data_IF_878286289751
#
_entry.id   IF_878286289751
#
_cell.length_a   1.000
_cell.length_b   1.000
_cell.length_c   1.000
_cell.angle_alpha   90.00
_cell.angle_beta   90.00
_cell.angle_gamma   90.00
#
_symmetry.space_group_name_H-M   'P 1'
#
loop_
_entity.id
_entity.type
_entity.pdbx_description
1 polymer ?
#
# COMPACT_ATOMS: atom_id res chain seq x y z
N UNK A 1 38.76 105.32 -4.86
CA UNK A 1 38.55 104.80 -4.30
C UNK A 1 37.35 103.39 -4.49
N UNK A 2 37.70 102.17 -5.15
CA UNK A 2 37.03 101.06 -5.68
C UNK A 2 36.04 100.33 -5.07
N UNK A 3 34.85 100.32 -5.32
CA UNK A 3 33.66 99.52 -4.33
C UNK A 3 34.18 97.80 -5.10
N UNK A 4 34.17 96.71 -4.08
CA UNK A 4 34.62 95.36 -4.00
C UNK A 4 32.79 94.75 -4.23
N UNK A 5 32.49 94.31 -5.62
CA UNK A 5 31.42 93.67 -5.65
C UNK A 5 31.59 92.36 -5.17
N UNK A 6 31.06 91.62 -4.22
CA UNK A 6 31.12 90.29 -4.19
C UNK A 6 30.09 89.19 -4.12
N UNK A 7 30.63 88.11 -5.63
CA UNK A 7 29.88 87.00 -5.85
C UNK A 7 29.49 85.69 -5.28
N UNK A 8 28.19 85.85 -4.89
CA UNK A 8 27.69 84.53 -4.10
C UNK A 8 27.90 83.40 -5.27
N UNK A 9 28.37 82.44 -4.67
CA UNK A 9 28.34 80.55 -5.64
C UNK A 9 26.50 79.96 -5.53
N UNK A 10 26.50 80.34 -7.00
CA UNK A 10 25.13 79.49 -6.63
C UNK A 10 25.23 77.48 -6.61
N UNK A 11 24.82 77.11 -5.21
CA UNK A 11 24.82 75.92 -5.17
C UNK A 11 23.56 75.50 -5.94
N UNK A 12 24.38 74.33 -6.81
CA UNK A 12 23.14 73.85 -8.09
C UNK A 12 22.76 72.33 -6.97
N UNK A 13 21.72 72.18 -6.10
CA UNK A 13 20.98 70.64 -5.48
C UNK A 13 20.53 69.90 -6.83
N UNK A 14 21.75 69.01 -7.11
CA UNK A 14 21.13 67.62 -7.71
C UNK A 14 20.15 67.22 -6.70
N UNK A 15 18.23 66.33 -7.75
CA UNK A 15 17.93 65.47 -6.88
C UNK A 15 18.38 64.42 -6.99
N UNK A 16 19.30 63.51 -5.65
CA UNK A 16 19.32 62.10 -5.89
C UNK A 16 18.24 61.52 -5.55
N UNK A 17 17.80 60.54 -6.95
CA UNK A 17 16.78 59.86 -6.35
C UNK A 17 16.96 58.81 -6.12
N UNK A 18 17.33 58.35 -4.62
CA UNK A 18 16.85 57.00 -3.98
C UNK A 18 15.93 55.96 -4.75
N UNK A 19 16.73 54.83 -5.55
CA UNK A 19 15.66 54.18 -6.07
C UNK A 19 16.03 53.33 -4.93
N UNK A 20 14.62 53.12 -4.21
CA UNK A 20 14.12 51.90 -2.97
C UNK A 20 14.41 50.65 -3.90
N UNK A 21 14.83 49.92 -4.07
CA UNK A 21 15.12 48.41 -4.39
C UNK A 21 14.38 47.35 -3.36
N UNK A 22 13.33 47.34 -3.72
CA UNK A 22 12.28 46.71 -2.67
C UNK A 22 13.07 45.41 -2.83
N UNK A 23 13.97 44.74 -2.17
CA UNK A 23 14.19 43.17 -2.30
C UNK A 23 12.75 41.92 -2.78
N UNK A 24 12.20 41.80 -3.91
CA UNK A 24 11.65 40.57 -4.22
C UNK A 24 11.36 39.66 -3.92
N UNK A 25 10.55 39.95 -2.41
CA UNK A 25 10.54 38.20 -1.76
C UNK A 25 10.11 37.57 -2.65
N UNK A 26 10.34 36.60 -3.43
CA UNK A 26 9.87 35.26 -4.11
C UNK A 26 9.36 34.55 -3.09
N UNK A 27 8.10 34.76 -1.86
CA UNK A 27 7.95 33.60 -1.42
C UNK A 27 7.89 32.42 -1.99
N UNK A 28 9.01 31.16 -2.46
CA UNK A 28 8.56 29.93 -3.19
C UNK A 28 7.46 29.69 -2.63
N UNK A 29 6.43 29.74 -3.55
CA UNK A 29 4.80 28.63 -3.14
C UNK A 29 5.55 27.25 -2.31
N UNK A 30 4.98 27.06 -1.39
CA UNK A 30 5.42 25.95 -1.07
C UNK A 30 4.39 24.88 -1.23
N UNK A 31 5.37 23.74 -2.08
CA UNK A 31 4.37 23.25 -2.86
C UNK A 31 3.99 22.12 -2.36
N UNK A 32 2.82 22.08 -2.70
CA UNK A 32 1.49 21.04 -1.93
C UNK A 32 2.17 19.89 -1.82
N UNK A 33 1.68 19.16 -0.70
CA UNK A 33 1.84 18.05 -1.08
C UNK A 33 1.12 17.13 -1.75
N UNK A 34 1.84 15.57 -2.27
CA UNK A 34 1.42 15.46 -3.54
C UNK A 34 0.42 14.47 -3.09
N UNK A 35 -0.58 13.83 -3.77
CA UNK A 35 -1.78 13.05 -3.62
C UNK A 35 -1.28 11.63 -3.72
N UNK A 36 -1.51 10.57 -3.03
CA UNK A 36 -1.17 9.06 -2.72
C UNK A 36 -2.56 8.69 -3.20
N UNK A 37 -2.37 7.77 -3.90
CA UNK A 37 -3.25 6.43 -4.32
C UNK A 37 -1.95 4.97 -4.24
N UNK A 38 -2.88 4.08 -3.17
CA UNK A 38 -2.90 3.34 -3.05
C UNK A 38 -3.62 1.87 -3.52
N UNK A 39 -3.36 0.89 -4.61
CA UNK A 39 -4.27 0.30 -5.17
C UNK A 39 -3.94 -1.15 -4.53
N UNK A 40 -4.08 -1.99 -4.06
CA UNK A 40 -4.05 -3.25 -3.22
C UNK A 40 -5.36 -4.52 -3.90
N UNK A 41 -4.57 -5.37 -5.12
CA UNK A 41 -5.45 -5.89 -5.28
C UNK A 41 -4.91 -7.42 -4.33
N UNK A 42 -6.19 -8.28 -4.52
CA UNK A 42 -6.29 -9.67 -3.79
C UNK A 42 -6.14 -11.04 -4.24
N UNK A 43 -4.94 -11.49 -3.80
CA UNK A 43 -4.16 -13.06 -4.61
C UNK A 43 -3.73 -13.05 -5.49
N UNK A 44 -3.19 -11.51 -6.41
CA UNK A 44 -2.38 -11.51 -7.16
C UNK A 44 -0.79 -12.09 -7.27
N UNK A 45 -0.63 -13.49 -7.65
CA UNK A 45 0.90 -13.55 -7.37
C UNK A 45 1.52 -13.14 -8.30
N UNK A 46 2.99 -13.20 -7.92
CA UNK A 46 4.43 -12.54 -8.67
C UNK A 46 4.45 -12.74 -9.84
N UNK A 47 4.08 -13.96 -10.23
CA UNK A 47 4.67 -14.51 -11.47
C UNK A 47 3.09 -14.31 -12.35
N UNK A 48 2.13 -13.67 -11.84
CA UNK A 48 1.12 -13.03 -12.89
C UNK A 48 0.90 -12.37 -14.47
N UNK A 49 1.41 -11.02 -13.69
CA UNK A 49 1.85 -10.03 -14.68
C UNK A 49 2.91 -10.20 -15.54
N UNK A 50 2.99 -9.91 -16.61
CA UNK A 50 4.37 -10.06 -17.55
C UNK A 50 5.49 -9.47 -17.31
N UNK A 51 5.11 -8.20 -16.72
CA UNK A 51 6.28 -7.36 -16.78
C UNK A 51 7.57 -8.26 -15.28
N UNK A 52 6.68 -9.24 -14.61
CA UNK A 52 7.33 -10.00 -13.60
C UNK A 52 7.57 -11.26 -14.19
N UNK A 53 7.06 -11.84 -15.02
CA UNK A 53 7.11 -13.12 -15.55
C UNK A 53 6.85 -13.10 -16.94
N UNK A 54 8.07 -13.17 -17.87
CA UNK A 54 7.56 -13.04 -19.17
C UNK A 54 7.11 -13.76 -19.77
N UNK A 55 6.72 -15.03 -19.51
CA UNK A 55 5.88 -16.03 -20.35
C UNK A 55 4.77 -16.27 -19.56
N UNK A 56 4.46 -15.22 -18.83
CA UNK A 56 2.88 -15.40 -17.86
C UNK A 56 1.85 -15.09 -19.20
N UNK A 57 0.73 -15.93 -18.73
CA UNK A 57 -0.25 -16.65 -20.11
C UNK A 57 -1.57 -15.37 -19.72
N UNK A 58 -1.51 -14.76 -18.52
CA UNK A 58 -1.98 -13.91 -18.22
C UNK A 58 -2.07 -12.15 -18.86
N UNK A 59 -2.99 -11.55 -19.11
CA UNK A 59 -3.13 -10.40 -19.74
C UNK A 59 -3.34 -9.84 -18.90
N UNK A 60 -2.28 -8.34 -18.22
CA UNK A 60 -2.36 -7.65 -17.82
C UNK A 60 -1.41 -6.05 -18.31
N UNK A 61 -2.30 -5.68 -19.07
CA UNK A 61 -1.82 -4.55 -19.88
C UNK A 61 -1.70 -3.54 -19.19
N UNK A 62 -2.10 -3.19 -18.59
CA UNK A 62 -2.23 -2.01 -17.75
C UNK A 62 -0.64 -2.05 -16.32
N UNK A 63 -1.00 -3.10 -15.70
CA UNK A 63 -0.21 -3.29 -14.82
C UNK A 63 1.34 -3.24 -15.72
N UNK A 64 1.62 -4.00 -16.59
CA UNK A 64 2.57 -3.77 -17.75
C UNK A 64 3.12 -2.22 -17.75
N UNK A 65 1.84 -1.50 -18.47
CA UNK A 65 2.08 -0.77 -18.71
C UNK A 65 2.60 0.33 -17.56
N UNK A 66 1.81 0.36 -16.57
CA UNK A 66 2.56 1.07 -15.17
C UNK A 66 4.05 0.67 -15.05
N UNK A 67 4.27 -0.74 -14.85
CA UNK A 67 5.89 -0.89 -15.03
C UNK A 67 6.73 -0.14 -16.33
N UNK A 68 6.43 -0.13 -17.18
CA UNK A 68 7.18 0.94 -18.07
C UNK A 68 7.26 2.26 -17.92
N UNK A 69 5.99 2.46 -17.20
CA UNK A 69 5.95 4.45 -17.07
C UNK A 69 6.59 4.90 -15.39
N UNK A 70 6.71 3.62 -14.70
CA UNK A 70 7.29 3.58 -13.24
C UNK A 70 8.21 2.66 -13.08
N UNK A 71 8.30 2.05 -11.48
CA UNK A 71 9.41 1.44 -11.05
C UNK A 71 8.55 0.54 -10.66
N UNK A 72 9.55 -0.58 -11.04
CA UNK A 72 9.21 -2.13 -10.28
C UNK A 72 10.20 -2.44 -9.48
N UNK A 73 9.75 -3.02 -8.21
CA UNK A 73 10.27 -3.57 -7.33
C UNK A 73 10.26 -5.38 -7.65
N UNK A 74 11.81 -5.88 -7.57
CA UNK A 74 11.62 -6.92 -7.32
C UNK A 74 11.46 -7.82 -6.29
N UNK A 75 11.82 -7.62 -5.38
CA UNK A 75 12.26 -8.05 -3.96
C UNK A 75 11.30 -7.15 -2.82
N UNK A 76 9.83 -7.13 -3.08
CA UNK A 76 8.65 -6.39 -2.39
C UNK A 76 8.07 -7.89 -1.61
N UNK A 77 7.62 -7.64 -0.32
CA UNK A 77 7.06 -8.62 0.16
C UNK A 77 5.50 -7.85 0.99
N UNK A 78 4.56 -8.96 1.30
CA UNK A 78 3.40 -8.36 2.07
C UNK A 78 4.24 -8.68 3.58
N UNK A 79 3.71 -8.46 4.88
CA UNK A 79 3.99 -8.73 5.95
C UNK A 79 3.76 -10.54 6.52
N UNK A 80 2.62 -10.56 5.67
CA UNK A 80 1.76 -11.93 5.85
C UNK A 80 1.32 -12.56 4.63
N UNK A 81 1.27 -13.93 4.61
CA UNK A 81 0.98 -14.30 3.58
C UNK A 81 -0.77 -14.35 3.44
N UNK A 82 -1.46 -14.10 4.36
CA UNK A 82 -2.86 -13.81 4.39
C UNK A 82 -3.35 -12.34 4.10
N UNK A 83 -4.57 -12.00 3.54
CA UNK A 83 -5.10 -10.66 3.32
C UNK A 83 -5.74 -9.89 4.62
N UNK A 84 -6.41 -10.73 5.68
CA UNK A 84 -6.48 -10.10 6.90
C UNK A 84 -5.02 -9.25 7.52
N UNK A 85 -4.06 -10.36 7.89
CA UNK A 85 -2.99 -10.11 8.22
C UNK A 85 -2.26 -8.81 7.36
N UNK A 86 -2.25 -9.02 6.41
CA UNK A 86 -1.34 -8.27 5.68
C UNK A 86 -2.14 -6.82 5.60
N UNK A 87 -3.37 -6.57 5.56
CA UNK A 87 -3.91 -5.07 5.26
C UNK A 87 -3.92 -4.41 7.33
N UNK A 88 -4.05 -5.40 8.03
CA UNK A 88 -2.98 -4.73 9.48
C UNK A 88 -1.72 -3.79 9.46
N UNK A 89 -0.59 -5.13 9.03
CA UNK A 89 0.20 -4.00 8.46
C UNK A 89 0.32 -2.95 7.43
N UNK A 90 -0.75 -3.20 6.54
CA UNK A 90 -0.35 -1.45 5.61
C UNK A 90 -0.62 0.06 5.90
N UNK A 91 -1.66 -0.72 6.89
CA UNK A 91 -2.63 0.65 7.36
C UNK A 91 -1.69 0.94 9.32
N UNK A 92 -0.92 -0.24 9.76
CA UNK A 92 -0.59 0.55 10.98
C UNK A 92 0.88 0.48 10.91
N UNK A 93 1.52 0.13 9.79
CA UNK A 93 3.08 0.21 9.86
C UNK A 93 3.50 -0.81 10.65
N UNK A 94 2.68 -2.24 11.21
CA UNK A 94 3.30 -2.68 12.73
C UNK A 94 3.00 -4.57 11.96
N UNK A 95 4.00 -5.46 12.03
CA UNK A 95 4.04 -6.87 11.53
C UNK A 95 2.56 -7.18 12.92
N UNK A 96 1.82 -8.04 11.69
CA UNK A 96 0.57 -8.62 12.52
C UNK A 96 0.90 -9.55 13.63
N UNK A 97 1.69 -10.73 13.92
CA UNK A 97 2.34 -11.41 14.46
C UNK A 97 2.67 -10.83 15.64
N UNK A 98 2.56 -9.32 15.91
CA UNK A 98 3.01 -8.88 17.53
C UNK A 98 1.37 -8.98 18.14
N UNK A 99 0.24 -8.79 17.36
CA UNK A 99 -0.74 -8.85 17.97
C UNK A 99 -1.73 -10.86 17.76
N UNK A 100 -0.78 -11.26 17.57
CA UNK A 100 -1.09 -12.91 17.26
C UNK A 100 -2.13 -12.83 16.04
N UNK A 101 -1.99 -12.08 15.02
CA UNK A 101 -3.03 -12.22 13.87
C UNK A 101 -2.44 -12.77 12.80
N UNK A 102 -2.83 -14.42 12.40
CA UNK A 102 -2.25 -15.50 11.68
C UNK A 102 -3.25 -14.93 10.96
N UNK A 103 -4.81 -15.68 11.36
CA UNK A 103 -5.96 -16.06 10.02
C UNK A 103 -6.66 -15.05 9.48
N UNK A 104 -7.36 -15.07 8.97
CA UNK A 104 -8.68 -13.65 8.74
C UNK A 104 -9.99 -13.98 9.01
N UNK A 105 -10.27 -12.84 9.04
CA UNK A 105 -11.57 -12.66 10.10
C UNK A 105 -12.54 -12.65 9.18
N UNK A 106 -13.91 -12.91 9.63
CA UNK A 106 -15.43 -13.16 8.96
C UNK A 106 -15.93 -12.05 9.05
N UNK A 107 -17.23 -11.56 8.09
CA UNK A 107 -18.35 -10.54 8.67
C UNK A 107 -18.72 -9.89 9.74
N UNK A 108 -18.66 -10.81 11.06
CA UNK A 108 -18.91 -10.32 11.91
C UNK A 108 -18.02 -10.44 13.29
N UNK A 109 -16.44 -10.65 12.73
CA UNK A 109 -15.34 -10.50 13.65
C UNK A 109 -15.14 -8.66 13.63
N UNK A 110 -14.73 -8.78 15.11
CA UNK A 110 -14.49 -7.50 15.82
C UNK A 110 -13.48 -6.86 15.24
N UNK A 111 -13.46 -5.54 15.29
CA UNK A 111 -12.09 -4.71 14.79
C UNK A 111 -10.55 -5.56 15.54
N UNK A 112 -9.64 -5.45 14.23
CA UNK A 112 -8.40 -6.00 15.35
C UNK A 112 -7.24 -4.24 15.70
N UNK A 113 -8.06 -3.17 14.87
CA UNK A 113 -7.26 -2.61 14.94
C UNK A 113 -7.90 -1.28 15.89
N UNK A 114 -7.02 -1.20 17.32
CA UNK A 114 -7.97 0.06 18.40
C UNK A 114 -8.07 1.32 17.78
N UNK A 115 -8.97 2.24 18.03
CA UNK A 115 -8.85 3.55 17.31
C UNK A 115 -8.14 4.28 18.17
N UNK A 116 -7.19 4.19 19.34
CA UNK A 116 -6.03 4.77 19.55
C UNK A 116 -5.17 4.68 18.80
N UNK A 117 -4.89 3.51 18.06
CA UNK A 117 -3.62 3.50 17.39
C UNK A 117 -3.70 4.22 16.31
N UNK A 118 -2.37 4.67 16.01
CA UNK A 118 -2.40 5.33 14.51
C UNK A 118 -2.01 4.43 13.16
N UNK A 119 -2.61 5.15 11.83
CA UNK A 119 -2.95 4.55 10.87
C UNK A 119 -2.37 5.10 10.12
N UNK A 120 -1.54 5.06 8.78
CA UNK A 120 -1.56 5.78 7.84
C UNK A 120 -2.60 7.19 7.29
N UNK A 121 -3.56 6.44 7.22
CA UNK A 121 -5.02 7.09 6.84
C UNK A 121 -5.00 8.39 8.21
N UNK A 122 -5.09 8.48 9.48
CA UNK A 122 -4.95 8.70 10.44
C UNK A 122 -4.11 9.80 10.88
N UNK A 123 -2.77 9.60 10.01
CA UNK A 123 -1.70 10.34 10.51
C UNK A 123 -1.64 11.51 9.47
N UNK A 124 -2.43 10.72 7.85
CA UNK A 124 -2.21 11.56 6.85
C UNK A 124 -3.59 12.76 6.48
N UNK A 125 -4.68 12.27 7.59
CA UNK A 125 -5.68 13.01 7.73
C UNK A 125 -5.39 14.13 8.68
N UNK A 126 -4.02 13.87 9.65
CA UNK A 126 -3.86 14.89 10.60
C UNK A 126 -3.14 15.59 9.93
N UNK A 127 -2.52 15.28 8.90
CA UNK A 127 -1.42 16.59 7.72
C UNK A 127 -2.13 17.37 6.59
N UNK A 128 -3.74 17.46 7.13
CA UNK A 128 -4.69 17.80 5.84
C UNK A 128 -5.08 17.48 4.56
N UNK A 129 -4.81 16.00 4.56
CA UNK A 129 -5.83 15.00 3.15
C UNK A 129 -7.05 14.99 3.32
N UNK A 130 -7.46 14.72 2.49
CA UNK A 130 -8.83 14.03 2.61
C UNK A 130 -8.38 12.48 2.20
N UNK A 131 -8.90 11.76 2.80
CA UNK A 131 -8.93 10.42 2.83
C UNK A 131 -10.09 9.17 2.52
N UNK A 132 -9.42 8.57 1.84
CA UNK A 132 -10.71 7.82 0.84
C UNK A 132 -10.29 6.24 0.71
N UNK A 133 -10.90 5.43 1.62
CA UNK A 133 -11.36 3.36 1.48
C UNK A 133 -12.47 3.09 0.57
N UNK A 134 -11.73 3.11 -0.47
CA UNK A 134 -12.88 2.42 -1.65
C UNK A 134 -12.45 1.03 -2.07
N UNK A 135 -13.11 -0.45 -1.43
CA UNK A 135 -13.24 -1.44 -1.98
C UNK A 135 -13.34 -2.46 -0.69
N UNK A 136 -12.60 -3.48 -0.31
CA UNK A 136 -12.41 -4.70 0.79
C UNK A 136 -11.50 -3.71 2.03
N UNK A 137 -12.68 -4.05 2.90
CA UNK A 137 -12.02 -3.55 4.26
C UNK A 137 -10.97 -4.82 5.03
N UNK A 138 -11.86 -5.45 5.73
CA UNK A 138 -11.32 -7.35 5.64
C UNK A 138 -10.55 -6.78 7.12
N UNK A 139 -10.93 -6.70 8.12
CA UNK A 139 -9.43 -5.67 9.26
C UNK A 139 -10.80 -5.52 10.36
N UNK A 140 -12.03 -6.42 10.62
CA UNK A 140 -13.28 -6.34 11.57
C UNK A 140 -13.95 -4.89 11.39
N UNK A 141 -15.11 -4.81 12.40
CA UNK A 141 -15.97 -3.79 12.45
C UNK A 141 -17.16 -3.99 13.36
N UNK A 142 -17.60 -3.98 14.06
CA UNK A 142 -18.79 -3.83 15.30
C UNK A 142 -19.92 -3.32 14.74
N UNK A 143 -21.20 -4.05 15.30
CA UNK A 143 -22.16 -3.78 14.24
C UNK A 143 -22.79 -3.39 15.93
N UNK A 144 -24.06 -2.03 15.48
CA UNK A 144 -24.70 -1.88 16.54
C UNK A 144 -25.72 -2.81 17.04
N UNK A 145 -26.39 -3.90 16.15
CA UNK A 145 -27.21 -4.79 15.75
C UNK A 145 -26.54 -5.91 16.58
N UNK A 146 -25.27 -6.14 17.11
CA UNK A 146 -24.71 -7.16 16.84
C UNK A 146 -24.54 -7.93 15.54
N UNK A 147 -25.16 -9.34 15.34
CA UNK A 147 -25.23 -10.21 13.70
C UNK A 147 -26.35 -9.78 13.49
N UNK A 148 -26.49 -8.74 12.64
CA UNK A 148 -28.01 -8.09 11.86
C UNK A 148 -28.51 -9.34 11.04
N UNK A 149 -27.98 -10.04 10.29
CA UNK A 149 -27.86 -10.69 9.27
C UNK A 149 -26.98 -12.01 9.24
N UNK A 150 -27.36 -12.59 7.97
CA UNK A 150 -26.59 -13.71 7.45
C UNK A 150 -24.74 -13.14 7.07
N UNK A 151 -23.77 -14.41 7.35
CA UNK A 151 -22.51 -13.80 7.41
C UNK A 151 -21.86 -12.92 6.01
N UNK A 152 -22.70 -13.79 4.79
CA UNK A 152 -22.66 -13.07 3.29
C UNK A 152 -23.63 -12.45 2.63
N UNK A 153 -24.37 -12.12 3.53
CA UNK A 153 -25.56 -10.91 3.12
C UNK A 153 -26.32 -10.36 4.65
N UNK A 154 -25.22 -8.62 4.03
CA UNK A 154 -25.82 -7.98 5.34
C UNK A 154 -27.73 -6.83 5.13
N UNK A 155 -28.47 -7.01 6.00
CA UNK A 155 -29.51 -5.90 6.11
C UNK A 155 -29.18 -4.74 5.60
N UNK A 156 -29.77 -4.27 4.47
CA UNK A 156 -30.24 -2.81 4.35
C UNK A 156 -30.27 -1.94 5.46
N UNK A 157 -29.57 -0.84 5.55
CA UNK A 157 -29.83 -0.13 6.92
C UNK A 157 -29.15 -0.71 8.04
N UNK A 158 -28.66 -1.75 8.14
CA UNK A 158 -27.57 -2.13 9.01
C UNK A 158 -26.06 -0.88 9.68
N UNK A 159 -26.23 -0.65 10.75
CA UNK A 159 -24.66 0.01 10.80
C UNK A 159 -23.69 -0.54 11.73
N UNK A 160 -22.55 0.02 11.52
CA UNK A 160 -21.27 -0.35 12.06
C UNK A 160 -20.92 1.03 13.02
N UNK A 161 -19.87 0.97 13.98
CA UNK A 161 -19.75 1.81 14.94
C UNK A 161 -17.86 1.89 14.69
N UNK A 162 -17.50 0.82 14.54
CA UNK A 162 -15.75 0.73 14.63
C UNK A 162 -15.27 0.20 13.07
N UNK A 163 -15.49 1.00 12.27
CA UNK A 163 -15.07 0.54 10.92
C UNK A 163 -13.70 1.32 10.18
N UNK A 164 -13.63 1.40 8.78
CA UNK A 164 -12.75 2.49 8.20
C UNK A 164 -12.78 4.16 8.87
N UNK A 165 -13.90 4.38 9.08
CA UNK A 165 -14.01 6.43 9.42
C UNK A 165 -13.29 6.57 10.45
N UNK A 166 -13.68 5.69 11.83
CA UNK A 166 -12.68 6.16 13.09
C UNK A 166 -10.99 5.71 13.17
N UNK A 167 -10.85 5.07 11.98
CA UNK A 167 -9.50 4.95 11.63
C UNK A 167 -8.60 5.62 10.70
N UNK A 168 -9.34 7.01 10.45
CA UNK A 168 -9.20 8.10 9.77
C UNK A 168 -9.23 8.24 8.63
N UNK A 169 -10.52 7.47 7.81
CA UNK A 169 -10.90 7.75 6.18
C UNK A 169 -12.01 8.95 6.84
N UNK A 170 -11.69 9.38 5.41
CA UNK A 170 -12.98 10.48 5.82
C UNK A 170 -14.36 10.09 4.98
N UNK A 171 -14.09 9.43 3.80
CA UNK A 171 -14.75 8.06 2.97
C UNK A 171 -14.70 6.70 3.28
N UNK A 172 -15.50 6.31 3.14
CA UNK A 172 -15.89 4.65 2.99
C UNK A 172 -17.01 4.54 2.38
N UNK A 173 -16.50 3.56 1.17
CA UNK A 173 -17.26 2.96 0.30
C UNK A 173 -16.91 1.53 0.17
N UNK A 174 -17.61 0.04 0.47
CA UNK A 174 -16.72 -1.13 0.11
C UNK A 174 -17.72 -2.16 0.68
N UNK A 175 -17.08 -3.23 1.19
CA UNK A 175 -17.54 -4.39 1.80
C UNK A 175 -16.06 -4.77 2.63
N UNK A 176 -17.20 -5.82 3.61
CA UNK A 176 -16.38 -6.29 4.64
C UNK A 176 -15.04 -7.41 3.99
N UNK A 177 -15.49 -7.87 3.49
CA UNK A 177 -14.61 -9.41 2.92
C UNK A 177 -15.51 -9.90 1.59
N UNK A 178 -14.51 -10.91 0.78
CA UNK A 178 -14.68 -11.37 -0.42
C UNK A 178 -15.66 -11.86 -0.31
N UNK A 179 -16.09 -12.66 0.87
CA UNK A 179 -17.22 -13.71 0.81
C UNK A 179 -19.00 -12.92 0.96
N UNK A 180 -18.79 -11.94 1.53
CA UNK A 180 -20.22 -10.49 1.58
C UNK A 180 -19.54 -9.11 0.36
N UNK A 181 -19.55 -10.23 -0.45
CA UNK A 181 -18.94 -9.16 -1.81
C UNK A 181 -20.00 -8.36 -2.71
N UNK A 182 -20.86 -9.25 -1.76
CA UNK A 182 -22.45 -8.57 -1.98
C UNK A 182 -23.36 -7.16 -1.66
N UNK A 183 -23.01 -7.03 0.02
CA UNK A 183 -23.36 -5.80 0.77
C UNK A 183 -22.50 -4.96 0.66
N UNK A 184 -22.86 -4.15 0.54
CA UNK A 184 -22.49 -2.68 -0.07
C UNK A 184 -22.04 -1.91 1.04
N UNK A 185 -21.36 -1.60 1.62
CA UNK A 185 -21.49 -0.07 2.83
C UNK A 185 -20.98 1.44 2.53
N UNK A 186 -21.74 2.03 2.66
CA UNK A 186 -21.51 3.67 2.13
C UNK A 186 -21.31 4.27 3.83
N UNK A 187 -20.32 5.04 4.49
CA UNK A 187 -19.55 4.97 5.04
C UNK A 187 -19.68 4.94 6.42
N UNK A 188 -20.75 4.39 7.37
CA UNK A 188 -21.39 3.63 8.57
C UNK A 188 -22.72 2.92 8.21
N UNK A 189 -23.07 2.53 6.90
CA UNK A 189 -23.86 1.62 7.06
C UNK A 189 -24.44 1.07 5.65
N UNK A 190 -24.94 0.05 5.56
CA UNK A 190 -25.15 -0.96 4.46
C UNK A 190 -26.25 -0.38 3.50
N UNK A 191 -25.82 -0.09 2.47
CA UNK A 191 -26.54 1.30 1.47
C UNK A 191 -27.46 -0.33 0.30
N UNK A 192 -26.63 -0.84 -0.01
CA UNK A 192 -27.49 -1.73 -1.12
C UNK A 192 -26.57 -3.47 -0.86
N UNK A 193 -27.17 -3.89 -1.36
CA UNK A 193 -27.00 -5.67 -1.53
C UNK A 193 -27.12 -5.76 -3.16
N UNK A 194 -26.33 -6.54 -3.58
CA UNK A 194 -26.00 -6.25 -5.03
C UNK A 194 -25.59 -7.95 -5.47
N UNK A 195 -25.54 -8.34 -6.68
CA UNK A 195 -24.84 -9.27 -7.16
C UNK A 195 -23.40 -9.66 -7.33
N UNK A 196 -22.81 -10.22 -7.17
CA UNK A 196 -21.26 -10.13 -6.95
C UNK A 196 -20.17 -9.43 -7.78
N UNK A 197 -20.87 -10.01 -9.28
CA UNK A 197 -20.39 -9.27 -10.33
C UNK A 197 -20.78 -7.86 -10.86
N UNK A 198 -21.37 -7.64 -9.92
CA UNK A 198 -21.48 -6.14 -9.73
C UNK A 198 -20.71 -5.23 -9.19
N UNK A 199 -20.11 -5.74 -8.10
CA UNK A 199 -19.81 -4.97 -6.83
C UNK A 199 -18.57 -4.01 -7.62
N UNK A 200 -17.56 -5.27 -7.93
CA UNK A 200 -16.21 -4.59 -8.63
C UNK A 200 -16.74 -3.03 -9.72
N UNK A 201 -17.38 -3.41 -10.73
CA UNK A 201 -17.90 -2.47 -11.30
C UNK A 201 -18.88 -0.59 -10.61
N UNK A 202 -19.22 -1.44 -9.61
CA UNK A 202 -19.78 0.04 -8.67
C UNK A 202 -18.38 0.66 -7.75
N UNK A 203 -17.31 -0.52 -7.21
CA UNK A 203 -15.80 0.33 -6.61
C UNK A 203 -15.26 0.75 -7.33
N UNK A 204 -15.03 0.32 -8.68
CA UNK A 204 -14.03 1.46 -9.67
C UNK A 204 -14.82 2.42 -9.67
N UNK A 205 -16.13 3.15 -10.66
CA UNK A 205 -16.64 4.00 -10.56
C UNK A 205 -16.86 4.93 -9.35
N UNK A 206 -16.77 4.34 -8.44
CA UNK A 206 -16.95 5.30 -7.11
C UNK A 206 -15.38 6.12 -6.72
N UNK A 207 -14.56 5.07 -7.46
CA UNK A 207 -13.01 5.77 -7.12
C UNK A 207 -12.99 6.62 -8.32
N UNK A 208 -13.43 5.85 -9.22
CA UNK A 208 -13.34 7.39 -10.31
C UNK A 208 -14.00 8.24 -9.71
N UNK A 209 -15.22 9.03 -9.15
CA UNK A 209 -16.13 9.54 -8.78
C UNK A 209 -15.13 10.82 -8.48
N UNK A 210 -14.29 9.60 -7.17
CA UNK A 210 -13.75 10.43 -6.00
C UNK A 210 -12.69 10.84 -6.94
N UNK A 211 -12.12 10.81 -7.29
CA UNK A 211 -10.86 11.57 -8.11
C UNK A 211 -11.39 12.56 -9.15
N UNK A 212 -12.48 12.62 -9.88
CA UNK A 212 -13.15 13.96 -10.26
C UNK A 212 -13.81 14.48 -9.90
N UNK A 213 -13.67 14.62 -8.34
CA UNK A 213 -14.23 15.32 -7.32
C UNK A 213 -13.14 15.96 -6.83
N UNK A 214 -11.81 15.34 -6.31
CA UNK A 214 -10.78 15.64 -5.87
C UNK A 214 -10.03 16.24 -6.83
N UNK A 215 -10.12 16.41 -8.22
CA UNK A 215 -9.46 17.41 -9.46
C UNK A 215 -9.43 18.85 -9.18
N UNK A 216 -10.72 19.16 -8.57
CA UNK A 216 -11.49 20.45 -8.40
C UNK A 216 -11.38 20.73 -7.09
N UNK A 217 -10.29 20.53 -6.07
CA UNK A 217 -10.41 20.99 -4.69
C UNK A 217 -8.74 20.73 -4.32
N UNK A 218 -8.28 21.70 -3.84
CA UNK A 218 -6.63 22.25 -3.88
C UNK A 218 -6.10 21.29 -2.59
N UNK A 219 -6.99 20.60 -1.48
CA UNK A 219 -6.66 19.73 -0.31
C UNK A 219 -6.22 18.92 -1.30
N UNK A 220 -4.71 17.94 -1.13
CA UNK A 220 -3.99 16.65 -1.08
C UNK A 220 -4.75 15.38 -0.67
N UNK A 221 -5.08 14.70 -1.57
CA UNK A 221 -6.05 13.40 -1.21
C UNK A 221 -4.75 12.19 -0.65
N UNK A 222 -5.35 10.86 -0.39
CA UNK A 222 -5.15 9.72 0.02
C UNK A 222 -6.15 8.78 -0.69
N UNK A 223 -6.24 8.19 -1.13
CA UNK A 223 -6.87 6.57 -1.78
C UNK A 223 -5.85 5.72 -1.16
N UNK A 224 -6.62 4.46 -0.72
CA UNK A 224 -7.18 3.41 -0.71
C UNK A 224 -7.95 2.86 -1.48
N UNK A 225 -7.43 2.14 -2.47
CA UNK A 225 -7.81 1.37 -3.48
C UNK A 225 -7.98 -0.52 -3.55
N UNK A 226 -8.20 -1.27 -2.37
CA UNK A 226 -8.38 -2.50 -2.06
C UNK A 226 -9.17 -3.40 -2.79
N UNK A 227 -9.17 -3.67 -4.37
CA UNK A 227 -9.64 -4.78 -4.98
C UNK A 227 -9.81 -5.89 -4.51
N UNK A 228 -11.03 -6.40 -4.98
CA UNK A 228 -11.47 -7.82 -5.17
C UNK A 228 -10.55 -8.92 -5.74
N UNK A 229 -10.50 -8.81 -7.16
CA UNK A 229 -9.59 -9.38 -8.04
C UNK A 229 -8.46 -9.56 -7.66
N UNK A 230 -7.65 -11.17 -7.88
CA UNK A 230 -8.86 -11.85 -8.69
C UNK A 230 -9.00 -12.80 -7.38
N UNK A 231 -9.53 -13.01 -6.18
CA UNK A 231 -10.14 -13.14 -5.13
C UNK A 231 -11.04 -13.97 -5.07
N UNK A 232 -11.11 -15.07 -4.51
CA UNK A 232 -12.38 -15.86 -4.98
C UNK A 232 -13.94 -14.94 -4.25
N UNK A 233 -15.28 -15.09 -4.88
CA UNK A 233 -15.61 -15.70 -5.65
C UNK A 233 -15.25 -15.00 -7.11
N UNK A 234 -14.65 -15.53 -7.84
CA UNK A 234 -14.50 -15.37 -9.29
C UNK A 234 -15.90 -15.06 -10.27
N UNK A 235 -16.31 -13.90 -10.09
CA UNK A 235 -17.29 -12.98 -10.77
C UNK A 235 -16.83 -11.88 -11.18
N UNK A 236 -16.48 -12.44 -12.51
CA UNK A 236 -15.77 -11.09 -13.31
C UNK A 236 -17.56 -11.07 -14.13
N UNK A 237 -17.24 -9.10 -14.37
CA UNK A 237 -18.86 -8.62 -15.04
C UNK A 237 -18.92 -9.24 -16.46
N UNK A 238 -19.72 -8.96 -16.82
CA UNK A 238 -19.95 -9.47 -18.38
C UNK A 238 -19.60 -9.14 -19.71
N UNK A 239 -18.75 -7.91 -19.36
CA UNK A 239 -17.87 -7.62 -20.74
C UNK A 239 -16.87 -7.34 -20.16
N UNK A 240 -16.29 -8.34 -19.46
CA UNK A 240 -14.79 -8.98 -19.09
C UNK A 240 -14.63 -10.68 -19.44
N UNK A 241 -16.16 -11.13 -19.72
CA UNK A 241 -15.98 -12.43 -19.80
C UNK A 241 -15.45 -12.52 -21.31
N UNK A 242 -14.45 -14.12 -21.22
CA UNK A 242 -13.65 -14.26 -22.76
C UNK A 242 -12.47 -12.93 -22.52
N UNK A 243 -11.80 -12.35 -22.18
CA UNK A 243 -11.46 -11.33 -22.54
C UNK A 243 -9.67 -11.50 -21.60
N UNK A 244 -9.27 -12.33 -20.80
CA UNK A 244 -8.62 -12.48 -19.73
C UNK A 244 -7.95 -13.41 -20.31
N UNK A 245 -8.04 -14.33 -21.65
CA UNK A 245 -7.56 -15.20 -22.40
C UNK A 245 -7.29 -16.39 -21.60
N UNK A 246 -6.86 -17.64 -22.36
CA UNK A 246 -7.55 -18.97 -21.98
C UNK A 246 -6.33 -19.30 -20.24
N UNK A 247 -6.24 -19.19 -19.42
CA UNK A 247 -5.66 -19.39 -17.89
C UNK A 247 -6.48 -20.45 -17.37
N UNK A 248 -6.33 -21.48 -17.02
CA UNK A 248 -6.68 -22.40 -16.17
C UNK A 248 -7.97 -22.90 -16.81
N UNK A 249 -9.19 -23.34 -15.52
CA UNK A 249 -10.26 -23.30 -15.85
C UNK A 249 -11.36 -22.19 -15.34
N UNK A 250 -12.31 -22.27 -16.49
CA UNK A 250 -13.26 -20.63 -15.77
C UNK A 250 -13.13 -19.52 -15.98
N UNK A 251 -13.59 -18.83 -15.60
CA UNK A 251 -13.38 -16.89 -15.84
C UNK A 251 -12.32 -16.42 -15.06
N UNK A 252 -11.06 -17.14 -13.90
CA UNK A 252 -9.99 -16.59 -13.63
C UNK A 252 -9.40 -15.78 -14.08
N UNK A 253 -9.08 -16.15 -15.22
CA UNK A 253 -8.35 -14.99 -15.78
C UNK A 253 -9.22 -13.12 -16.71
N UNK A 254 -10.10 -14.14 -16.81
CA UNK A 254 -11.33 -12.98 -17.04
C UNK A 254 -10.94 -11.71 -15.61
N UNK A 255 -11.42 -12.73 -14.53
CA UNK A 255 -11.34 -11.93 -12.90
C UNK A 255 -9.86 -11.35 -12.80
N UNK A 256 -8.79 -11.57 -13.23
CA UNK A 256 -7.66 -10.96 -13.50
C UNK A 256 -7.52 -9.88 -14.45
N UNK A 257 -8.05 -10.15 -15.26
CA UNK A 257 -7.70 -8.91 -16.33
C UNK A 257 -8.97 -7.60 -15.94
N UNK A 258 -10.14 -8.23 -15.11
CA UNK A 258 -11.08 -6.88 -14.66
C UNK A 258 -10.55 -6.18 -14.08
N UNK A 259 -9.66 -6.87 -13.11
CA UNK A 259 -8.68 -6.06 -11.92
C UNK A 259 -7.33 -5.21 -12.31
N UNK A 260 -7.12 -5.38 -13.64
CA UNK A 260 -6.15 -5.09 -14.09
C UNK A 260 -6.83 -3.65 -15.53
N UNK A 261 -8.16 -4.13 -15.51
CA UNK A 261 -8.52 -3.07 -16.48
C UNK A 261 -9.00 -1.77 -15.02
N UNK A 262 -9.74 -1.96 -14.34
CA UNK A 262 -9.93 -1.03 -13.72
C UNK A 262 -9.02 -0.60 -12.88
N UNK A 263 -7.24 -0.85 -12.67
CA UNK A 263 -5.91 -0.45 -12.57
C UNK A 263 -6.03 0.92 -13.40
N UNK A 264 -6.12 0.12 -14.87
CA UNK A 264 -5.95 1.09 -16.07
C UNK A 264 -7.04 2.50 -16.05
N UNK A 265 -8.41 2.10 -15.87
CA UNK A 265 -9.39 3.18 -15.85
C UNK A 265 -8.78 4.15 -14.66
N UNK A 266 -8.32 3.82 -13.39
CA UNK A 266 -8.12 4.63 -12.24
C UNK A 266 -6.68 5.52 -12.64
N UNK A 267 -5.47 5.33 -13.58
CA UNK A 267 -4.61 5.58 -13.89
C UNK A 267 -5.05 6.48 -15.29
N UNK A 268 -5.78 6.27 -16.10
CA UNK A 268 -6.46 6.99 -17.38
C UNK A 268 -7.60 8.28 -16.41
N UNK A 269 -7.89 8.45 -15.77
CA UNK A 269 -8.36 9.18 -14.77
C UNK A 269 -7.40 9.92 -14.37
N UNK A 270 -6.89 9.54 -13.30
CA UNK A 270 -5.37 10.31 -13.14
C UNK A 270 -4.77 11.66 -13.88
N UNK A 271 -4.98 10.97 -15.55
CA UNK A 271 -4.30 12.12 -16.47
C UNK A 271 -5.25 12.31 -17.11
N UNK A 272 -6.46 12.27 -17.06
CA UNK A 272 -7.64 12.77 -17.76
C UNK A 272 -7.84 14.21 -16.99
N UNK A 273 -7.90 14.29 -15.94
CA UNK A 273 -8.14 15.22 -14.76
C UNK A 273 -6.96 15.80 -14.01
N UNK A 274 -5.71 15.45 -14.70
CA UNK A 274 -4.50 16.54 -14.80
C UNK A 274 -3.77 16.03 -13.16
N UNK A 275 -4.14 14.81 -12.26
CA UNK A 275 -3.49 14.61 -11.36
C UNK A 275 -2.83 14.14 -11.20
N UNK A 276 -2.27 13.42 -12.27
CA UNK A 276 -1.01 12.47 -12.41
C UNK A 276 0.23 13.26 -12.35
N UNK A 277 0.48 14.09 -12.53
CA UNK A 277 1.71 14.91 -12.13
C UNK A 277 2.57 15.16 -10.52
N UNK A 278 1.11 15.23 -9.87
CA UNK A 278 0.96 15.33 -8.45
C UNK A 278 0.67 14.25 -7.75
N UNK A 279 0.13 13.28 -7.99
CA UNK A 279 -0.02 11.67 -7.56
C UNK A 279 1.24 10.58 -7.70
N UNK A 280 1.36 10.64 -6.63
CA UNK A 280 2.32 8.87 -6.27
C UNK A 280 1.56 8.22 -6.57
N UNK A 281 1.23 7.15 -7.42
CA UNK A 281 0.88 5.67 -7.26
C UNK A 281 1.62 4.63 -7.16
N UNK A 282 0.60 4.05 -5.89
CA UNK A 282 1.79 2.44 -5.93
C UNK A 282 0.46 1.68 -6.12
N UNK A 283 1.05 0.19 -6.54
CA UNK A 283 -0.07 -0.62 -6.59
C UNK A 283 0.94 -2.30 -5.80
N UNK A 284 0.30 -2.77 -5.48
CA UNK A 284 0.86 -3.90 -5.32
C UNK A 284 -0.17 -5.53 -4.76
N UNK A 285 -0.05 -6.22 -4.52
CA UNK A 285 -1.04 -7.62 -3.77
C UNK A 285 -0.73 -7.41 -1.99
N UNK A 286 -1.86 -7.81 -1.24
CA UNK A 286 -1.97 -8.58 0.12
C UNK A 286 -1.29 -10.06 0.16
N UNK A 287 -1.19 -10.95 -0.69
CA UNK A 287 -0.92 -11.97 -0.87
C UNK A 287 -0.46 -12.79 -2.41
N UNK A 288 0.32 -13.97 -2.18
CA UNK A 288 0.64 -15.02 -2.90
C UNK A 288 -1.13 -15.10 -3.59
N UNK A 289 -1.17 -15.67 -4.73
CA UNK A 289 -2.33 -16.21 -5.34
C UNK A 289 -2.69 -18.07 -5.25
N UNK A 290 -3.95 -18.08 -4.46
CA UNK A 290 -4.00 -18.81 -4.09
C UNK A 290 -4.42 -20.13 -4.68
N UNK A 291 -3.71 -20.93 -4.51
CA UNK A 291 -3.73 -22.09 -5.00
C UNK A 291 -3.50 -22.09 -6.73
N UNK A 292 -2.07 -21.48 -6.47
CA UNK A 292 -1.18 -21.29 -7.82
C UNK A 292 0.59 -21.09 -7.40
N UNK A 293 0.88 -21.76 -8.06
CA UNK A 293 2.44 -21.12 -7.81
C UNK A 293 3.21 -21.07 -8.84
N UNK A 294 3.39 -20.00 -9.01
CA UNK A 294 4.26 -19.33 -10.61
C UNK A 294 5.92 -19.59 -9.77
N UNK A 295 6.56 -20.49 -10.43
CA UNK A 295 7.94 -21.01 -10.75
C UNK A 295 8.66 -19.41 -10.95
N UNK A 296 9.79 -19.19 -10.13
CA UNK A 296 10.35 -19.89 -9.54
C UNK A 296 10.53 -20.20 -8.49
N UNK A 297 9.28 -19.09 -7.75
CA UNK A 297 8.85 -19.01 -6.40
C UNK A 297 8.10 -20.17 -5.87
N UNK A 298 8.73 -21.18 -4.43
CA UNK A 298 8.01 -22.28 -4.17
C UNK A 298 6.74 -21.28 -3.46
N UNK A 299 5.54 -22.34 -3.66
CA UNK A 299 3.85 -22.41 -2.85
C UNK A 299 3.70 -21.47 -3.35
N UNK A 300 2.09 -20.59 -2.44
CA UNK A 300 1.13 -19.74 -2.75
C UNK A 300 0.88 -19.02 -1.49
N UNK A 301 -0.28 -18.66 -1.75
CA UNK A 301 -0.84 -17.95 -0.43
C UNK A 301 -1.17 -18.99 0.63
N UNK A 302 -0.89 -18.25 2.18
CA UNK A 302 -0.75 -18.75 3.27
C UNK A 302 0.41 -19.65 3.67
N UNK A 303 1.01 -19.80 2.62
CA UNK A 303 3.05 -20.39 2.69
C UNK A 303 3.83 -19.37 3.26
N UNK A 304 5.18 -19.78 4.10
CA UNK A 304 6.27 -18.87 4.27
C UNK A 304 7.32 -18.80 3.44
N UNK A 305 6.93 -19.65 2.61
CA UNK A 305 7.80 -19.78 1.33
C UNK A 305 7.50 -18.30 0.21
N UNK A 306 8.53 -18.04 -0.73
CA UNK A 306 8.36 -16.45 -1.01
C UNK A 306 6.97 -16.83 -2.26
N UNK A 307 6.62 -17.74 -2.75
CA UNK A 307 5.50 -17.32 -3.45
C UNK A 307 4.31 -17.16 -2.47
N UNK A 308 4.33 -17.21 -1.21
CA UNK A 308 3.45 -17.07 -0.57
C UNK A 308 3.12 -14.80 -0.20
N UNK A 309 4.25 -14.94 0.46
CA UNK A 309 4.37 -12.98 0.27
C UNK A 309 5.13 -12.57 -0.60
N UNK A 310 5.98 -12.20 -1.66
CA UNK A 310 6.63 -12.21 -2.48
C UNK A 310 5.80 -11.43 -3.06
N UNK A 311 5.32 -10.09 -3.53
CA UNK A 311 4.60 -9.74 -4.29
C UNK A 311 4.83 -8.86 -5.49
N UNK A 312 4.20 -9.07 -6.52
CA UNK A 312 4.46 -7.30 -7.30
C UNK A 312 3.95 -5.88 -6.62
N UNK A 313 5.27 -5.28 -6.97
CA UNK A 313 4.74 -4.00 -6.20
C UNK A 313 5.67 -2.77 -7.16
N UNK A 314 4.82 -1.99 -7.87
CA UNK A 314 5.06 -1.10 -8.61
C UNK A 314 5.16 0.66 -8.13
N UNK A 315 5.25 1.75 -8.36
CA UNK A 315 5.14 2.66 -8.05
C UNK A 315 5.34 3.61 -9.43
N UNK A 316 4.64 4.46 -9.84
CA UNK A 316 4.97 5.54 -10.64
C UNK A 316 4.43 7.45 -10.32
N UNK A 317 5.35 8.02 -10.32
CA UNK A 317 4.81 9.37 -10.08
C UNK A 317 5.85 10.17 -11.39
N UNK A 318 4.87 10.54 -11.96
CA UNK A 318 5.81 11.78 -13.34
C UNK A 318 6.67 13.07 -12.56
N UNK A 319 7.72 12.99 -13.22
CA UNK A 319 8.78 13.93 -13.16
C UNK A 319 9.81 13.61 -11.79
N UNK A 320 9.17 12.38 -10.89
CA UNK A 320 9.61 11.39 -9.87
C UNK A 320 10.40 10.87 -9.96
N UNK A 321 10.01 10.05 -9.93
CA UNK A 321 9.95 8.37 -9.94
C UNK A 321 10.31 8.44 -11.72
N UNK A 322 11.68 7.57 -12.13
CA UNK A 322 12.51 7.28 -13.41
C UNK A 322 11.76 6.18 -14.31
N UNK A 323 10.83 6.58 -15.54
CA UNK A 323 10.28 5.41 -15.83
C UNK A 323 11.00 4.75 -16.47
N UNK A 324 10.33 3.22 -16.21
CA UNK A 324 11.23 1.66 -17.01
C UNK A 324 12.44 1.50 -15.73
N UNK A 325 12.48 1.85 -14.46
CA UNK A 325 13.32 1.60 -13.72
C UNK A 325 12.72 0.05 -12.75
N UNK A 326 14.46 -0.50 -12.17
CA UNK A 326 13.86 -1.48 -11.20
C UNK A 326 14.86 -1.37 -9.94
N UNK A 327 13.91 -1.55 -8.96
CA UNK A 327 14.85 -2.19 -7.82
C UNK A 327 14.68 -2.95 -7.53
N UNK A 328 15.68 -3.44 -6.67
CA UNK A 328 16.03 -4.81 -5.98
C UNK A 328 15.93 -4.83 -4.70
N UNK A 329 16.02 -3.56 -3.97
CA UNK A 329 15.56 -3.30 -2.43
C UNK A 329 14.77 -4.43 -2.09
N UNK A 330 14.84 -4.86 -0.59
CA UNK A 330 13.89 -5.81 -0.21
C UNK A 330 12.83 -4.26 0.48
N UNK A 331 11.85 -4.53 0.48
CA UNK A 331 10.60 -3.63 0.37
C UNK A 331 9.59 -4.20 1.50
N UNK A 332 8.73 -3.87 2.19
CA UNK A 332 7.55 -4.53 2.64
C UNK A 332 6.35 -3.53 2.74
N UNK A 333 5.31 -3.80 1.77
CA UNK A 333 4.26 -3.12 1.84
C UNK A 333 3.81 -2.28 3.48
N UNK A 334 4.19 -2.48 4.42
CA UNK A 334 4.32 -2.41 5.69
C UNK A 334 4.93 -1.36 5.91
N UNK A 335 6.13 -0.65 4.54
CA UNK A 335 6.90 0.50 4.67
C UNK A 335 6.20 1.62 4.55
N UNK A 336 4.81 1.43 3.86
CA UNK A 336 3.96 2.70 2.88
C UNK A 336 3.99 3.39 4.32
N UNK A 337 3.12 3.45 5.37
CA UNK A 337 3.40 4.14 6.35
C UNK A 337 4.47 4.96 6.89
N UNK A 338 5.82 4.79 6.87
CA UNK A 338 6.94 5.52 7.08
C UNK A 338 7.23 6.38 5.49
N UNK A 339 6.87 5.66 4.73
CA UNK A 339 7.19 6.30 3.53
C UNK A 339 6.28 7.44 2.83
N UNK A 340 5.34 7.49 3.53
CA UNK A 340 4.09 8.39 3.69
C UNK A 340 4.52 9.66 4.64
N UNK A 341 5.06 9.28 5.65
CA UNK A 341 5.48 10.08 6.59
C UNK A 341 7.20 10.83 6.18
N UNK A 342 7.75 10.29 5.94
CA UNK A 342 9.33 10.77 5.09
C UNK A 342 8.74 11.61 3.74
N UNK A 343 7.89 11.37 3.01
CA UNK A 343 7.30 12.01 1.86
C UNK A 343 6.71 13.32 2.56
N UNK A 344 6.28 13.35 3.29
CA UNK A 344 5.53 15.22 4.36
C UNK A 344 7.28 15.41 5.19
N UNK A 345 8.19 15.21 5.01
CA UNK A 345 9.40 15.47 5.86
C UNK A 345 8.68 15.40 7.16
N UNK A 346 8.37 14.18 7.71
CA UNK A 346 7.83 14.36 9.27
C UNK A 346 8.42 13.02 9.93
N UNK A 347 8.63 12.72 10.63
CA UNK A 347 8.97 11.74 11.83
C UNK A 347 7.86 11.01 12.05
N UNK A 348 7.89 9.34 12.04
CA UNK A 348 6.44 8.13 12.83
C UNK A 348 6.97 9.05 14.41
N UNK A 349 5.71 9.18 14.97
CA UNK A 349 5.81 8.85 16.64
C UNK A 349 6.51 6.93 16.90
N UNK A 350 7.10 7.60 18.24
CA UNK A 350 7.75 6.10 18.75
C UNK A 350 6.81 4.63 18.53
N UNK A 351 5.59 5.15 19.22
CA UNK A 351 5.04 4.08 19.60
C UNK A 351 3.90 3.90 17.86
N UNK A 352 4.19 4.17 16.05
CA UNK A 352 3.49 3.95 15.40
C UNK A 352 4.26 3.96 14.02
N UNK A 353 3.93 2.80 13.44
CA UNK A 353 4.53 2.35 12.20
C UNK A 353 6.36 1.84 12.78
N UNK A 354 5.96 0.62 13.86
CA UNK A 354 7.35 0.03 14.72
C UNK A 354 8.24 -0.39 13.97
N UNK A 355 7.62 -1.12 12.34
CA UNK A 355 8.26 -2.14 11.67
C UNK A 355 8.01 -1.32 10.42
N UNK A 356 7.63 -0.10 10.39
CA UNK A 356 7.97 0.58 8.85
C UNK A 356 9.07 1.20 8.57
N UNK A 357 9.58 0.65 7.79
CA UNK A 357 10.74 1.84 7.18
C UNK A 357 10.59 2.17 5.52
N UNK A 358 11.13 3.62 5.69
CA UNK A 358 10.51 4.25 4.55
C UNK A 358 11.76 3.91 3.19
N UNK A 359 10.97 4.03 2.00
CA UNK A 359 11.63 3.33 0.66
C UNK A 359 11.60 4.61 -0.17
N UNK A 360 11.27 6.07 0.75
CA UNK A 360 11.31 7.13 -0.52
C UNK A 360 12.26 7.18 -0.92
N UNK A 361 14.18 7.26 -0.86
CA UNK A 361 14.93 7.23 -1.39
C UNK A 361 15.12 6.17 -2.40
N UNK A 362 14.67 4.88 -2.65
CA UNK A 362 14.06 4.07 -3.15
C UNK A 362 13.17 4.60 -4.77
N UNK A 363 12.31 5.31 -4.32
CA UNK A 363 11.29 5.71 -5.56
C UNK A 363 12.17 6.64 -6.18
N UNK A 364 13.03 7.46 -5.88
CA UNK A 364 13.79 8.62 -6.89
C UNK A 364 15.24 8.49 -6.89
N UNK A 365 15.68 6.78 -6.73
CA UNK A 365 16.62 6.31 -7.12
C UNK A 365 18.50 6.98 -6.58
N UNK A 366 18.12 7.12 -5.51
CA UNK A 366 18.87 7.62 -4.64
C UNK A 366 19.63 6.77 -3.68
N UNK A 367 18.70 5.22 -3.34
CA UNK A 367 19.13 4.62 -2.06
C UNK A 367 20.54 3.89 -2.78
N UNK A 368 21.39 4.01 -2.05
CA UNK A 368 22.65 3.05 -2.26
C UNK A 368 23.16 1.80 -0.79
N UNK A 369 23.07 0.92 -1.49
CA UNK A 369 23.08 -0.30 -0.54
C UNK A 369 21.64 -0.63 -0.01
N UNK A 370 21.97 -1.76 1.07
CA UNK A 370 20.61 -1.54 1.82
C UNK A 370 19.92 -1.01 2.79
N UNK A 371 18.88 -0.68 3.16
CA UNK A 371 18.35 0.42 3.89
C UNK A 371 17.64 0.06 5.10
N UNK A 372 16.87 -2.10 4.47
CA UNK A 372 15.92 -2.63 5.61
C UNK A 372 16.24 -3.24 6.20
N UNK A 373 16.33 -3.65 7.30
CA UNK A 373 17.53 -4.80 8.13
C UNK A 373 16.41 -5.09 9.51
N UNK A 374 16.12 -6.33 9.75
CA UNK A 374 15.35 -7.17 8.73
C UNK A 374 14.13 -7.31 8.17
N UNK A 375 13.46 -7.83 6.88
CA UNK A 375 12.00 -7.79 7.36
C UNK A 375 11.72 -9.25 7.39
N UNK A 376 10.30 -9.10 8.33
CA UNK A 376 9.59 -10.37 8.64
C UNK A 376 8.21 -10.16 7.92
N UNK A 377 8.16 -11.52 7.78
CA UNK A 377 6.73 -12.40 7.24
C UNK A 377 6.52 -13.11 8.13
N UNK A 378 5.18 -13.66 7.85
CA UNK A 378 4.01 -15.21 8.77
C UNK A 378 3.27 -15.71 7.55
N UNK A 379 3.68 -16.76 7.72
CA UNK A 379 2.12 -17.95 7.36
C UNK A 379 0.77 -17.53 7.83
N UNK A 380 -0.09 -18.28 6.77
CA UNK A 380 -1.19 -18.29 7.53
C UNK A 380 -1.49 -19.72 8.93
N UNK A 381 -0.02 -20.46 9.12
CA UNK A 381 0.36 -21.47 9.61
C UNK A 381 1.00 -21.02 10.79
N UNK A 382 1.06 -20.01 11.25
CA UNK A 382 2.03 -19.85 12.43
C UNK A 382 3.21 -19.63 12.34
N UNK A 383 3.94 -20.16 11.10
CA UNK A 383 5.73 -20.03 10.64
C UNK A 383 5.92 -18.82 10.48
N UNK A 384 7.31 -18.24 10.94
CA UNK A 384 7.46 -16.74 10.88
C UNK A 384 8.83 -17.15 10.16
N UNK A 385 9.08 -15.65 9.08
CA UNK A 385 10.39 -16.29 8.18
C UNK A 385 11.16 -14.41 8.73
N UNK A 386 12.56 -14.34 8.51
CA UNK A 386 13.28 -13.21 8.98
C UNK A 386 14.17 -13.27 7.79
N UNK A 387 13.92 -12.25 6.67
CA UNK A 387 14.60 -12.07 5.80
C UNK A 387 15.68 -10.88 5.89
N UNK A 388 17.12 -11.66 6.06
CA UNK A 388 18.18 -10.28 6.14
C UNK A 388 19.45 -10.72 4.53
N UNK A 389 19.46 -9.34 3.56
CA UNK A 389 20.12 -9.64 2.69
C UNK A 389 19.50 -10.95 1.96
N UNK A 390 20.50 -11.83 1.52
CA UNK A 390 20.28 -12.67 0.68
C UNK A 390 19.75 -14.19 1.77
N UNK A 391 19.76 -14.19 3.19
CA UNK A 391 19.31 -15.14 3.78
C UNK A 391 18.02 -15.09 3.89
N UNK A 392 17.38 -16.05 4.23
CA UNK A 392 15.90 -16.35 4.89
C UNK A 392 15.62 -17.50 5.80
N UNK A 393 15.75 -16.90 7.28
CA UNK A 393 15.56 -17.67 8.21
C UNK A 393 13.97 -18.33 8.28
N UNK A 394 13.67 -19.62 8.17
CA UNK A 394 12.21 -19.95 8.84
C UNK A 394 11.72 -20.59 10.13
N UNK A 395 10.94 -19.78 10.57
CA UNK A 395 11.17 -20.93 12.16
C UNK A 395 9.26 -20.87 12.04
N UNK A 396 9.27 -22.40 11.82
CA UNK A 396 8.01 -22.72 12.04
C UNK A 396 7.34 -23.03 13.24
N UNK A 397 5.78 -23.26 13.95
CA UNK A 397 5.19 -23.81 14.65
C UNK A 397 5.32 -24.77 15.66
N UNK A 398 5.79 -25.51 15.04
CA UNK A 398 6.69 -27.13 15.92
C UNK A 398 8.37 -26.61 16.09
N UNK A 399 8.93 -25.43 15.84
CA UNK A 399 10.32 -25.13 15.93
C UNK A 399 11.46 -25.22 14.92
N UNK A 400 10.88 -26.72 13.84
CA UNK A 400 11.39 -27.01 12.60
C UNK A 400 12.24 -25.41 12.31
N UNK A 401 13.18 -25.42 11.85
CA UNK A 401 14.07 -24.36 11.21
C UNK A 401 14.71 -24.61 9.95
N UNK A 402 14.68 -23.47 8.95
CA UNK A 402 15.27 -23.69 7.66
C UNK A 402 15.99 -22.43 7.29
N UNK A 403 17.37 -22.90 6.56
CA UNK A 403 17.83 -21.11 6.32
C UNK A 403 18.06 -21.23 4.54
N UNK A 404 17.53 -20.66 4.25
CA UNK A 404 17.77 -20.47 2.66
C UNK A 404 19.00 -19.07 2.14
N UNK A 405 19.74 -19.31 1.26
CA UNK A 405 20.15 -18.54 0.27
C UNK A 405 19.69 -18.43 -0.51
N UNK A 406 19.06 -17.47 -0.91
CA UNK A 406 17.91 -16.41 -1.43
C UNK A 406 18.61 -16.34 -3.16
N UNK A 407 19.81 -16.26 -2.81
CA UNK A 407 20.25 -15.63 -4.44
C UNK A 407 20.82 -17.04 -5.51
N UNK A 408 21.26 -17.84 -4.38
CA UNK A 408 21.98 -19.16 -4.77
C UNK A 408 20.56 -19.96 -5.08
N UNK A 409 19.35 -19.96 -4.17
CA UNK A 409 18.39 -20.93 -4.40
C UNK A 409 16.56 -20.39 -4.13
N UNK A 410 16.39 -19.53 -4.95
CA UNK A 410 14.72 -18.42 -5.22
C UNK A 410 13.84 -19.47 -4.92
N UNK A 411 14.34 -20.58 -5.04
CA UNK A 411 12.88 -21.73 -5.44
C UNK A 411 12.71 -22.83 -3.56
N UNK A 412 13.85 -22.07 -2.89
CA UNK A 412 13.45 -22.62 -1.45
C UNK A 412 13.81 -24.03 -1.04
N UNK A 413 14.31 -24.65 -2.11
CA UNK A 413 14.67 -26.33 -1.81
C UNK A 413 15.36 -26.74 -1.06
N UNK A 414 16.66 -26.05 -0.84
CA UNK A 414 17.77 -26.39 -0.24
C UNK A 414 18.52 -25.82 0.73
N UNK A 415 17.54 -26.53 2.29
CA UNK A 415 17.94 -25.72 3.20
C UNK A 415 19.42 -26.05 3.80
N UNK A 416 20.16 -24.67 4.31
CA UNK A 416 21.47 -24.71 4.63
C UNK A 416 21.43 -25.56 6.17
N UNK A 417 21.51 -26.19 6.34
CA UNK A 417 21.50 -27.20 8.12
C UNK A 417 22.30 -26.75 8.92
N UNK A 418 24.04 -26.83 7.65
CA UNK A 418 24.86 -27.05 8.52
C UNK A 418 25.55 -25.44 9.48
N UNK A 419 24.76 -24.38 8.40
CA UNK A 419 25.06 -23.18 8.60
C UNK A 419 23.50 -22.60 10.24
N UNK A 420 22.79 -23.37 10.13
CA UNK A 420 21.50 -23.33 11.34
C UNK A 420 22.25 -23.61 12.62
N UNK A 421 22.85 -24.03 12.56
CA UNK A 421 24.02 -24.88 13.78
C UNK A 421 24.86 -23.48 14.42
N UNK A 422 25.31 -22.64 13.08
CA UNK A 422 26.57 -21.55 13.89
C UNK A 422 25.63 -20.42 13.92
N UNK A 423 24.37 -20.38 13.58
CA UNK A 423 23.14 -19.25 13.84
C UNK A 423 22.63 -19.53 14.94
N UNK A 424 22.52 -20.35 15.00
CA UNK A 424 21.44 -20.57 17.02
C UNK A 424 22.00 -19.37 18.30
N UNK A 425 23.38 -19.06 18.07
CA UNK A 425 23.89 -18.27 19.11
C UNK A 425 23.45 -16.99 18.97
N UNK A 426 23.10 -16.37 17.58
CA UNK A 426 23.04 -15.34 17.06
C UNK A 426 21.85 -14.56 17.24
N UNK A 427 20.60 -15.62 16.63
CA UNK A 427 19.49 -15.56 16.87
C UNK A 427 19.24 -15.47 18.42
N UNK A 428 19.70 -16.10 19.12
CA UNK A 428 18.95 -16.09 20.62
C UNK A 428 19.44 -15.08 21.30
N UNK A 429 20.48 -14.20 21.32
CA UNK A 429 21.24 -12.95 21.60
C UNK A 429 20.66 -11.78 21.28
N UNK A 430 20.56 -12.03 20.13
CA UNK A 430 19.59 -10.74 19.19
C UNK A 430 18.40 -10.23 18.81
N UNK A 431 17.09 -11.27 18.68
CA UNK A 431 16.44 -11.25 18.11
C UNK A 431 15.15 -11.38 18.74
N UNK A 432 15.57 -13.07 20.03
CA UNK A 432 14.27 -13.27 20.60
C UNK A 432 14.08 -12.95 21.78
N UNK A 433 15.20 -12.06 22.34
CA UNK A 433 15.39 -11.48 23.64
C UNK A 433 14.84 -10.57 23.88
N UNK A 434 14.05 -9.69 22.71
CA UNK A 434 12.82 -8.37 22.67
C UNK A 434 11.67 -8.95 22.64
N UNK A 435 10.64 -8.94 23.73
CA UNK A 435 9.29 -9.92 23.19
C UNK A 435 8.85 -9.29 22.20
N UNK A 436 8.56 -9.92 21.40
CA UNK A 436 7.55 -9.53 20.03
C UNK A 436 6.30 -9.47 20.60
N UNK A 437 5.93 -9.44 21.69
CA UNK A 437 4.69 -9.73 22.41
C UNK A 437 5.06 -8.64 23.48
N UNK A 438 4.88 -7.42 23.58
CA UNK A 438 4.62 -6.58 24.95
C UNK A 438 3.04 -6.36 24.92
N UNK A 439 2.51 -7.15 25.73
CA UNK A 439 1.26 -7.23 26.34
C UNK A 439 0.65 -6.18 26.92
N UNK A 440 0.71 -4.85 26.41
CA UNK A 440 -0.04 -3.41 26.66
C UNK A 440 -0.81 -3.00 25.58
N UNK A 441 -1.99 -3.41 25.50
CA UNK A 441 -3.79 -2.83 25.52
C UNK A 441 -4.53 -3.68 26.30
N UNK A 442 -4.10 -3.61 27.43
CA UNK A 442 -5.03 -3.17 28.76
C UNK A 442 -5.32 -1.85 29.14
N UNK A 443 -6.55 -1.26 28.23
CA UNK A 443 -7.15 0.02 29.08
C UNK A 443 -8.43 -0.43 28.28
#
# INVERSE_FOLDING_TARGET
MPLFLWKSPLIRYYPTLIALLLPLVVLAEAKQPPNIVFVLFDDIGYGQPKSYRADSSFKTPNIDRLAKQGMRFTDAHSAAANCTPTRYGVLTGRYPCRIGQYGVLKTYSPPIIPKTRLTVASFLKGKGYDTACIGKWHLGMNWIDGKPGKENQLPIGARMTDGPNVLGFDYFYGFTHARNIGSIIEQDKVVANVRGIENQPMMIKKALQYLEERSREDEPFFLYFPMCPPHKPVVPAPQYVGKGGRVGKGSYSDWVYQGDDMLGQLLDTLESTGLANDTLVLVSADNGAAGREYPPLRDDKGSIYEGGHREPFLAKWPGRIKPGTTSDQIISITDIFATCASLLGKALPENAGEDSVSFLKCLYGQQKGPFREPSVQQSGKKALAIRKGKWKLIVHGDNKRELFDLNADITENHSHQQALRQCKDYLSENFWSRPLIEADDTA
#
